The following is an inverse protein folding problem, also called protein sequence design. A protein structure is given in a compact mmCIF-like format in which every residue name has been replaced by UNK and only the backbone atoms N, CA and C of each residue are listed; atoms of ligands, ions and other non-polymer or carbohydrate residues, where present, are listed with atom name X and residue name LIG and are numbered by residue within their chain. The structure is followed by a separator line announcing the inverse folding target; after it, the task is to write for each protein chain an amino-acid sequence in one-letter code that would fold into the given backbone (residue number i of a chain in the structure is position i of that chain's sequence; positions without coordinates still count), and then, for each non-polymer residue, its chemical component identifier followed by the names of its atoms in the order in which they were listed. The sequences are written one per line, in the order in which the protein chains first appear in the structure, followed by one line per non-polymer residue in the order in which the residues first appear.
data_IF_703519313935
#
_entry.id   IF_703519313935
#
_cell.length_a   1.000
_cell.length_b   1.000
_cell.length_c   1.000
_cell.angle_alpha   90.00
_cell.angle_beta   90.00
_cell.angle_gamma   90.00
#
_symmetry.space_group_name_H-M   'P 1'
#
loop_
_entity.id
_entity.type
_entity.pdbx_description
1 polymer ?
#
# COMPACT_ATOMS: atom_id res chain seq x y z
N UNK A 1 9.22 -13.51 -67.75
CA UNK A 1 9.00 -14.86 -67.13
C UNK A 1 8.03 -14.57 -65.95
N UNK A 2 6.63 -15.32 -66.35
CA UNK A 2 5.40 -15.41 -65.01
C UNK A 2 5.14 -14.84 -63.60
N UNK A 3 4.63 -14.11 -63.51
CA UNK A 3 3.48 -14.65 -62.39
C UNK A 3 2.13 -13.81 -62.74
N UNK A 4 1.30 -14.85 -62.90
CA UNK A 4 -0.26 -14.82 -62.73
C UNK A 4 -0.65 -14.60 -61.36
N UNK A 5 -1.73 -14.20 -61.26
CA UNK A 5 -2.90 -13.76 -60.29
C UNK A 5 -3.41 -14.44 -59.06
N UNK A 6 -3.95 -13.44 -58.44
CA UNK A 6 -5.03 -13.71 -56.74
C UNK A 6 -4.76 -15.33 -56.18
N UNK A 7 -4.72 -14.95 -55.25
CA UNK A 7 -5.59 -16.15 -54.36
C UNK A 7 -6.27 -14.96 -53.41
N UNK A 8 -7.98 -15.35 -53.64
CA UNK A 8 -8.91 -14.38 -52.37
C UNK A 8 -9.46 -15.61 -51.74
N UNK A 9 -8.89 -15.96 -50.36
CA UNK A 9 -10.18 -16.65 -49.19
C UNK A 9 -9.59 -15.90 -47.96
N UNK A 10 -10.81 -15.48 -47.46
CA UNK A 10 -12.18 -15.72 -46.37
C UNK A 10 -11.14 -15.21 -44.81
N UNK A 11 -12.47 -14.45 -44.42
CA UNK A 11 -12.10 -14.58 -43.30
C UNK A 11 -12.43 -15.55 -41.63
N UNK A 12 -12.27 -15.14 -41.00
CA UNK A 12 -12.89 -15.50 -39.26
C UNK A 12 -12.28 -15.66 -38.09
N UNK A 13 -12.14 -14.64 -36.72
CA UNK A 13 -12.16 -14.56 -35.91
C UNK A 13 -10.62 -14.42 -35.26
N UNK A 14 -10.69 -13.58 -34.73
CA UNK A 14 -9.40 -13.53 -33.69
C UNK A 14 -10.07 -11.90 -32.70
N UNK A 15 -10.83 -11.70 -32.16
CA UNK A 15 -11.22 -10.37 -31.54
C UNK A 15 -10.42 -10.29 -30.25
N UNK A 16 -9.98 -8.87 -30.06
CA UNK A 16 -9.17 -8.11 -29.92
C UNK A 16 -8.11 -8.00 -28.63
N UNK A 17 -6.96 -7.50 -29.13
CA UNK A 17 -5.62 -7.83 -28.04
C UNK A 17 -6.49 -6.93 -26.64
N UNK A 18 -7.07 -7.12 -25.57
CA UNK A 18 -7.00 -6.06 -24.42
C UNK A 18 -5.76 -5.66 -24.06
N UNK A 19 -5.72 -3.82 -24.89
CA UNK A 19 -4.69 -3.01 -24.12
C UNK A 19 -5.35 -2.71 -22.46
N UNK A 20 -5.06 -3.83 -21.90
CA UNK A 20 -5.26 -3.60 -20.42
C UNK A 20 -3.48 -2.79 -20.19
N UNK A 21 -3.81 -1.36 -19.89
CA UNK A 21 -3.11 -0.66 -19.11
C UNK A 21 -2.57 -1.07 -17.90
N UNK A 22 -1.06 -1.25 -17.89
CA UNK A 22 -0.49 -1.20 -16.59
C UNK A 22 0.24 -0.40 -16.70
N UNK A 23 -0.36 0.70 -16.16
CA UNK A 23 0.31 1.08 -14.88
C UNK A 23 1.08 0.67 -13.81
N UNK A 24 1.82 -0.08 -13.43
CA UNK A 24 2.35 -0.13 -12.08
C UNK A 24 1.94 0.65 -10.62
N UNK A 25 1.23 -0.06 -9.98
CA UNK A 25 0.75 0.74 -8.96
C UNK A 25 1.81 0.98 -7.63
N UNK A 26 2.66 1.92 -8.51
CA UNK A 26 2.83 3.15 -7.54
C UNK A 26 1.74 3.92 -6.92
N UNK A 27 2.08 4.88 -5.51
CA UNK A 27 1.23 5.72 -5.09
C UNK A 27 0.77 4.99 -3.76
N UNK A 28 1.38 4.76 -2.93
CA UNK A 28 0.62 4.26 -1.56
C UNK A 28 1.76 5.20 -0.65
N UNK A 29 2.67 5.53 -0.75
CA UNK A 29 3.92 6.09 -0.28
C UNK A 29 4.27 6.97 -0.36
N UNK A 30 3.87 8.19 -1.34
CA UNK A 30 4.29 9.41 -1.17
C UNK A 30 3.43 10.77 -0.46
N UNK A 31 2.66 9.52 0.44
CA UNK A 31 1.87 10.52 1.49
C UNK A 31 2.05 10.46 2.92
N UNK A 32 2.99 10.29 3.24
CA UNK A 32 2.99 10.23 4.51
C UNK A 32 4.14 11.40 4.72
N UNK A 33 4.95 11.97 4.01
CA UNK A 33 5.69 13.13 4.60
C UNK A 33 6.17 14.31 3.73
N UNK A 34 5.13 14.41 2.59
CA UNK A 34 5.21 16.39 2.56
C UNK A 34 3.73 17.01 2.38
N UNK A 35 3.94 17.58 3.49
CA UNK A 35 2.76 18.75 3.79
C UNK A 35 3.34 19.86 4.62
N UNK A 36 4.67 20.07 4.57
CA UNK A 36 5.34 21.39 5.40
C UNK A 36 5.38 22.47 4.43
N UNK A 37 4.22 23.23 4.25
CA UNK A 37 4.01 24.63 4.09
C UNK A 37 2.51 24.89 3.29
N UNK A 38 1.67 25.76 4.09
CA UNK A 38 0.89 26.23 3.76
C UNK A 38 -0.30 25.41 2.50
N UNK A 39 -2.02 25.57 3.23
CA UNK A 39 -2.90 26.09 2.85
C UNK A 39 -3.25 24.76 1.63
N UNK A 40 -3.55 23.37 1.91
CA UNK A 40 -5.49 22.96 1.21
C UNK A 40 -5.63 22.12 1.78
N UNK A 41 -6.53 21.98 3.06
CA UNK A 41 -7.24 21.03 3.40
C UNK A 41 -7.49 19.98 2.13
N UNK A 42 -6.96 18.85 1.93
CA UNK A 42 -7.37 17.69 1.30
C UNK A 42 -7.08 16.88 2.34
N UNK A 43 -8.24 16.72 3.29
CA UNK A 43 -7.86 15.12 3.95
C UNK A 43 -8.36 14.54 2.15
N UNK A 44 -7.85 13.81 2.22
CA UNK A 44 -8.12 12.51 1.72
C UNK A 44 -8.21 11.36 2.94
N UNK A 45 -9.32 11.10 3.17
CA UNK A 45 -9.55 10.15 3.99
C UNK A 45 -8.66 8.73 2.76
N UNK A 46 -7.89 8.63 3.92
CA UNK A 46 -7.18 6.98 3.19
C UNK A 46 -8.35 6.23 3.41
N UNK A 47 -8.77 5.68 2.58
CA UNK A 47 -10.03 5.05 2.33
C UNK A 47 -9.64 3.75 2.78
N UNK A 48 -9.81 3.89 4.70
CA UNK A 48 -9.95 2.75 5.34
C UNK A 48 -9.96 1.85 5.04
N UNK A 49 -10.93 1.21 3.93
CA UNK A 49 -11.75 -0.03 3.38
C UNK A 49 -10.83 -0.46 2.05
N UNK A 50 -10.21 0.80 1.70
CA UNK A 50 -9.17 0.56 0.45
C UNK A 50 -7.80 -0.12 1.25
N UNK A 51 -7.55 0.42 2.20
CA UNK A 51 -6.47 0.20 2.88
C UNK A 51 -6.16 -1.19 3.13
N UNK A 52 -7.00 -1.13 4.22
CA UNK A 52 -7.48 -2.27 4.58
C UNK A 52 -7.81 -3.72 3.74
N UNK A 53 -8.58 -3.41 2.79
CA UNK A 53 -8.81 -4.57 1.12
C UNK A 53 -6.97 -5.24 0.56
N UNK A 54 -6.29 -4.25 0.50
CA UNK A 54 -5.06 -4.77 0.19
C UNK A 54 -4.28 -5.86 1.00
N UNK A 55 -4.54 -4.93 2.30
CA UNK A 55 -3.93 -6.27 3.38
C UNK A 55 -4.76 -7.50 3.37
N UNK A 56 -5.40 -7.21 3.38
CA UNK A 56 -6.61 -8.62 3.07
C UNK A 56 -5.91 -9.23 1.83
N UNK A 57 -5.70 -8.66 0.86
CA UNK A 57 -5.69 -9.84 -0.30
C UNK A 57 -3.92 -10.55 0.14
N UNK A 58 -3.52 -9.41 0.15
CA UNK A 58 -1.89 -9.55 0.27
C UNK A 58 -1.37 -10.34 0.92
N UNK A 59 -2.38 -10.30 2.80
CA UNK A 59 -2.08 -11.49 3.58
C UNK A 59 -2.86 -13.20 3.64
N UNK A 60 -3.76 -13.00 2.68
CA UNK A 60 -4.34 -13.73 2.08
C UNK A 60 -5.61 -14.84 3.63
N UNK A 61 -6.03 -13.19 3.96
CA UNK A 61 -6.70 -13.55 5.11
C UNK A 61 -7.99 -14.93 5.35
N UNK A 62 -8.54 -15.90 5.65
CA UNK A 62 -9.53 -16.36 6.13
C UNK A 62 -10.81 -15.73 6.28
N UNK A 63 -12.22 -16.00 6.20
CA UNK A 63 -13.24 -14.99 6.41
C UNK A 63 -13.17 -15.04 8.46
N UNK A 64 -12.66 -16.13 9.13
CA UNK A 64 -12.85 -16.04 10.38
C UNK A 64 -11.05 -15.01 11.03
N UNK A 65 -10.34 -14.84 10.06
CA UNK A 65 -9.30 -14.13 10.44
C UNK A 65 -9.67 -12.46 9.97
N UNK A 66 -10.55 -12.07 9.04
CA UNK A 66 -10.94 -10.57 9.00
C UNK A 66 -11.45 -9.58 9.87
N UNK A 67 -12.38 -10.15 10.50
CA UNK A 67 -12.83 -9.43 11.62
C UNK A 67 -12.03 -9.11 12.07
N UNK A 68 -11.51 -9.96 12.87
CA UNK A 68 -10.25 -9.71 14.20
C UNK A 68 -8.88 -8.65 13.58
N UNK A 69 -8.37 -9.08 12.21
CA UNK A 69 -7.82 -8.45 11.48
C UNK A 69 -8.11 -6.81 11.72
N UNK A 70 -9.29 -6.81 11.47
CA UNK A 70 -10.32 -5.43 10.66
C UNK A 70 -9.91 -4.15 11.59
N UNK A 71 -10.43 -5.00 12.81
CA UNK A 71 -10.58 -4.59 14.51
C UNK A 71 -9.14 -4.39 14.75
N UNK A 72 -8.09 -4.61 14.82
CA UNK A 72 -6.77 -4.67 15.34
C UNK A 72 -6.03 -3.43 14.10
N UNK A 73 -6.72 -2.81 12.88
CA UNK A 73 -6.18 -2.48 11.64
C UNK A 73 -7.05 -0.99 12.23
N UNK A 74 -8.00 -0.82 12.14
CA UNK A 74 -8.77 0.42 12.93
C UNK A 74 -8.60 0.45 14.38
N UNK A 75 -7.70 0.00 15.49
CA UNK A 75 -7.74 0.64 16.35
C UNK A 75 -6.02 0.93 16.41
N UNK A 76 -5.57 0.52 15.40
CA UNK A 76 -4.00 1.26 14.94
C UNK A 76 -4.27 2.60 14.25
N UNK A 77 -5.05 2.62 13.10
CA UNK A 77 -5.58 3.69 12.99
C UNK A 77 -5.65 4.96 14.08
N UNK A 78 -6.55 4.59 14.49
CA UNK A 78 -6.69 5.78 15.70
C UNK A 78 -5.98 5.81 16.57
N UNK A 79 -4.79 4.94 16.98
CA UNK A 79 -3.43 5.63 17.98
C UNK A 79 -2.58 6.06 16.90
N UNK A 80 -2.63 5.98 15.13
CA UNK A 80 -1.80 6.77 14.46
C UNK A 80 -2.52 8.25 14.09
N UNK A 81 -3.99 8.33 14.76
CA UNK A 81 -4.32 9.94 14.22
C UNK A 81 -4.19 10.56 16.03
N UNK A 82 -3.99 9.52 17.47
CA UNK A 82 -3.58 10.50 18.14
C UNK A 82 -2.19 11.11 18.58
N UNK A 83 -1.17 9.64 17.62
CA UNK A 83 0.28 10.53 17.59
C UNK A 83 0.27 11.58 16.89
N UNK A 84 -0.62 11.72 15.39
CA UNK A 84 -0.47 12.53 14.76
C UNK A 84 -0.68 14.19 15.40
N UNK A 85 -2.11 13.99 15.86
CA UNK A 85 -2.66 15.27 16.42
C UNK A 85 -2.00 15.65 18.38
N UNK A 86 -1.14 14.69 18.30
CA UNK A 86 -0.39 15.05 20.15
C UNK A 86 0.61 16.55 19.64
N UNK A 87 0.51 17.21 20.85
CA UNK A 87 1.52 18.04 20.83
C UNK A 87 2.79 17.94 20.88
N UNK A 88 2.98 16.39 21.03
CA UNK A 88 4.81 15.84 21.51
C UNK A 88 5.79 16.09 20.32
N UNK A 89 6.82 16.16 20.89
CA UNK A 89 8.16 16.53 20.00
C UNK A 89 8.22 15.51 18.94
N UNK A 90 9.05 15.64 17.66
CA UNK A 90 9.61 14.60 16.54
C UNK A 90 9.85 13.56 16.79
N UNK A 91 10.75 13.53 17.66
CA UNK A 91 11.70 12.53 18.41
C UNK A 91 10.79 11.34 19.62
N UNK A 92 9.86 11.97 19.95
CA UNK A 92 9.32 11.68 20.93
C UNK A 92 7.69 11.06 20.06
N UNK A 93 7.49 11.72 18.75
CA UNK A 93 6.29 10.84 18.02
C UNK A 93 7.08 9.90 17.47
N UNK A 94 8.02 9.80 16.71
CA UNK A 94 8.45 8.99 16.03
C UNK A 94 9.13 7.66 16.88
N UNK A 95 8.94 7.70 18.23
CA UNK A 95 9.26 6.48 19.15
C UNK A 95 8.24 6.06 19.46
N UNK A 96 6.53 6.88 19.60
CA UNK A 96 5.79 6.54 19.97
C UNK A 96 5.47 5.66 18.70
N UNK A 97 5.33 6.28 17.34
CA UNK A 97 4.90 5.36 16.42
C UNK A 97 5.54 4.04 15.79
N UNK A 98 6.57 4.06 16.23
CA UNK A 98 7.72 2.83 16.55
C UNK A 98 6.97 1.60 17.19
N UNK A 99 6.72 2.07 18.15
CA UNK A 99 5.83 1.27 19.41
C UNK A 99 4.47 0.61 18.93
N UNK A 100 3.68 1.90 18.71
CA UNK A 100 2.61 1.53 18.20
C UNK A 100 2.56 0.45 16.96
N UNK A 101 3.36 0.24 15.65
CA UNK A 101 3.87 -0.60 14.83
C UNK A 101 4.63 -1.63 15.60
N UNK A 102 4.67 -1.91 16.66
CA UNK A 102 5.40 -3.42 17.57
C UNK A 102 4.31 -3.56 18.03
N UNK A 103 3.43 -3.37 18.57
CA UNK A 103 2.04 -3.63 19.66
C UNK A 103 1.03 -4.35 18.27
N UNK A 104 1.12 -3.88 17.18
CA UNK A 104 0.23 -3.90 16.09
C UNK A 104 0.82 -5.17 15.45
N UNK A 105 2.03 -5.50 15.54
CA UNK A 105 2.33 -7.07 14.95
C UNK A 105 2.49 -7.86 15.79
N UNK A 106 2.59 -7.44 17.65
CA UNK A 106 2.08 -8.54 18.48
C UNK A 106 0.85 -8.93 18.42
N UNK A 107 -0.16 -7.95 18.18
CA UNK A 107 -1.91 -8.54 18.07
C UNK A 107 -1.59 -9.00 16.48
N UNK A 108 -1.13 -8.54 15.84
CA UNK A 108 -1.73 -9.45 14.62
C UNK A 108 -0.61 -10.94 14.68
N UNK A 109 -0.02 -11.08 15.29
CA UNK A 109 1.00 -12.37 15.38
C UNK A 109 -0.34 -13.48 16.37
N UNK A 110 -1.12 -13.29 16.97
CA UNK A 110 -2.20 -13.71 17.80
C UNK A 110 -3.35 -14.10 17.06
N UNK A 111 -3.43 -13.98 15.54
CA UNK A 111 -4.78 -13.61 14.36
C UNK A 111 -4.15 -14.76 13.40
N UNK A 112 -2.82 -14.59 12.88
CA UNK A 112 -2.00 -14.85 11.80
C UNK A 112 -1.36 -16.31 12.05
N UNK A 113 -1.28 -16.70 10.57
CA UNK A 113 -0.15 -18.14 11.03
C UNK A 113 1.30 -17.22 10.76
N UNK A 114 2.37 -18.00 11.08
CA UNK A 114 3.81 -17.62 10.80
C UNK A 114 4.13 -17.16 9.50
N UNK A 115 3.54 -17.49 8.26
CA UNK A 115 3.37 -17.72 7.11
C UNK A 115 2.94 -15.59 6.88
N UNK A 116 2.19 -15.77 6.65
CA UNK A 116 1.23 -14.27 7.05
C UNK A 116 1.80 -13.39 7.66
N UNK A 117 2.36 -13.71 9.45
CA UNK A 117 3.06 -12.43 9.82
C UNK A 117 4.26 -12.23 9.34
N UNK A 118 5.29 -13.32 8.75
CA UNK A 118 6.55 -12.71 7.83
C UNK A 118 6.08 -12.35 6.78
N UNK A 119 4.93 -12.20 5.95
CA UNK A 119 4.32 -11.65 4.47
C UNK A 119 4.43 -10.25 5.30
N UNK A 120 3.97 -9.79 6.26
CA UNK A 120 3.61 -8.69 6.86
C UNK A 120 4.46 -8.03 7.38
N UNK A 121 5.67 -8.59 7.94
CA UNK A 121 6.57 -8.01 8.41
C UNK A 121 7.84 -7.64 6.95
N UNK A 122 7.63 -8.55 5.67
CA UNK A 122 7.99 -8.05 4.47
C UNK A 122 7.65 -7.34 3.97
N UNK A 123 6.34 -6.73 3.93
CA UNK A 123 5.71 -5.77 3.30
C UNK A 123 6.00 -4.21 4.10
N UNK A 124 6.16 -4.77 5.62
CA UNK A 124 6.31 -3.52 6.59
C UNK A 124 7.60 -2.80 6.70
N UNK A 125 8.72 -3.95 5.83
CA UNK A 125 10.07 -3.71 5.64
C UNK A 125 10.14 -2.15 3.97
N UNK A 126 9.07 -2.82 3.12
CA UNK A 126 9.56 -2.67 1.70
C UNK A 126 8.55 -1.23 1.88
N UNK A 127 8.19 -0.97 2.87
CA UNK A 127 7.16 0.36 2.74
C UNK A 127 8.30 0.98 3.80
N UNK A 128 9.16 0.79 4.63
CA UNK A 128 10.07 1.85 5.19
C UNK A 128 10.88 2.03 4.34
N UNK A 129 11.41 0.95 3.59
CA UNK A 129 12.68 1.63 2.57
C UNK A 129 12.04 1.67 1.80
N UNK A 130 10.84 2.03 0.83
CA UNK A 130 10.27 3.06 -0.17
C UNK A 130 10.31 4.47 1.03
N UNK A 131 10.15 4.92 1.81
CA UNK A 131 9.85 5.90 2.42
C UNK A 131 11.45 6.55 2.65
N UNK A 132 12.44 5.56 2.87
CA UNK A 132 13.51 6.19 3.23
C UNK A 132 14.04 6.12 1.68
N UNK A 133 14.12 5.55 0.78
CA UNK A 133 14.31 6.34 -0.68
C UNK A 133 14.09 7.55 -1.43
N UNK A 134 12.52 8.07 -1.01
CA UNK A 134 12.25 9.00 -1.31
C UNK A 134 12.71 10.05 -0.63
N UNK A 135 13.12 9.59 0.37
CA UNK A 135 13.69 10.98 2.05
C UNK A 135 14.90 11.29 0.92
N UNK A 136 15.56 10.97 0.75
CA UNK A 136 16.82 10.64 0.12
C UNK A 136 17.39 10.94 -1.42
N UNK A 137 16.23 10.65 -2.01
CA UNK A 137 16.03 11.79 -3.37
C UNK A 137 15.23 12.72 -3.14
N UNK A 138 15.04 13.36 -2.51
CA UNK A 138 14.51 14.87 -2.04
C UNK A 138 15.85 15.68 -1.90
N UNK A 139 16.96 14.69 -0.93
CA UNK A 139 18.12 15.09 -0.11
C UNK A 139 18.99 15.96 -1.94
N UNK A 140 18.86 14.93 -2.17
CA UNK A 140 19.98 14.94 -3.33
C UNK A 140 19.47 16.38 -4.47
N UNK A 141 18.06 16.86 -4.18
CA UNK A 141 17.60 17.80 -5.66
C UNK A 141 17.83 19.08 -4.59
N UNK A 142 18.28 19.44 -4.13
CA UNK A 142 18.57 20.44 -3.15
C UNK A 142 20.51 21.17 -3.55
#
# INVERSE_FOLDING_TARGET
MKSWASFSSVDIHGSPRVAGNRTPGLWLLTILLLFGSAGLQAETPMNNEEAYSQWEQKLNLTDEQKPRVQAIFKENLENLKKIRSSDENRLSKARALKTNGDEMEKKLATVLNDQQLQTYRELRKEMRDKLQEHRDQNKVSE
#
